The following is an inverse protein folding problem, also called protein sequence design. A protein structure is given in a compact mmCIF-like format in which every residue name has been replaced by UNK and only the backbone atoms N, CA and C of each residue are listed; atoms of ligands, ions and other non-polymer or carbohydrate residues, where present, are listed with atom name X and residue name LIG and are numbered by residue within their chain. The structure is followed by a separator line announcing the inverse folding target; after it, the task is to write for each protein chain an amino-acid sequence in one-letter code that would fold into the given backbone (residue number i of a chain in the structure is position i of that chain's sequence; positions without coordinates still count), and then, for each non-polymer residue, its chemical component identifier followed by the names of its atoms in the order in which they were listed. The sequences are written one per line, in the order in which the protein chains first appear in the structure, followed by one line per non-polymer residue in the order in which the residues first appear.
data_IF_704443454485
#
_entry.id   IF_704443454485
#
_cell.length_a   1.000
_cell.length_b   1.000
_cell.length_c   1.000
_cell.angle_alpha   90.00
_cell.angle_beta   90.00
_cell.angle_gamma   90.00
#
_symmetry.space_group_name_H-M   'P 1'
#
loop_
_entity.id
_entity.type
_entity.pdbx_description
1 polymer ?
#
# COMPACT_ATOMS: atom_id res chain seq x y z
N UNK A 1 12.67 -31.05 -50.70
CA UNK A 1 11.27 -30.34 -49.83
C UNK A 1 11.32 -31.07 -48.37
N UNK A 2 12.43 -31.56 -47.78
CA UNK A 2 12.38 -32.49 -46.42
C UNK A 2 13.15 -31.18 -45.83
N UNK A 3 14.03 -30.00 -46.44
CA UNK A 3 14.57 -29.12 -45.32
C UNK A 3 14.04 -28.42 -44.87
N UNK A 4 13.16 -27.85 -45.86
CA UNK A 4 12.03 -26.41 -45.62
C UNK A 4 11.23 -26.45 -44.49
N UNK A 5 10.46 -27.87 -44.08
CA UNK A 5 9.59 -28.26 -42.82
C UNK A 5 10.44 -28.14 -41.70
N UNK A 6 11.68 -28.47 -41.99
CA UNK A 6 12.25 -28.45 -40.46
C UNK A 6 12.91 -26.89 -40.05
N UNK A 7 13.38 -26.31 -40.59
CA UNK A 7 13.32 -24.93 -40.75
C UNK A 7 12.11 -23.78 -40.16
N UNK A 8 10.88 -24.31 -40.37
CA UNK A 8 9.25 -23.89 -40.07
C UNK A 8 9.28 -24.19 -38.33
N UNK A 9 9.41 -25.21 -38.89
CA UNK A 9 9.32 -26.29 -36.85
C UNK A 9 10.02 -25.77 -35.86
N UNK A 10 11.33 -25.19 -36.22
CA UNK A 10 12.42 -24.90 -35.32
C UNK A 10 12.40 -23.23 -35.25
N UNK A 11 11.44 -22.68 -36.04
CA UNK A 11 11.18 -21.38 -35.77
C UNK A 11 9.66 -20.82 -34.94
N UNK A 12 9.08 -22.38 -35.05
CA UNK A 12 7.69 -22.23 -34.35
C UNK A 12 8.04 -22.62 -32.83
N UNK A 13 8.99 -22.99 -32.72
CA UNK A 13 9.84 -23.76 -31.51
C UNK A 13 10.30 -22.18 -30.96
N UNK A 14 11.13 -21.70 -31.59
CA UNK A 14 12.14 -20.31 -30.99
C UNK A 14 11.02 -19.27 -30.77
N UNK A 15 9.66 -19.02 -31.43
CA UNK A 15 9.06 -17.99 -31.31
C UNK A 15 7.38 -18.18 -30.36
N UNK A 16 7.63 -19.29 -29.77
CA UNK A 16 6.98 -19.95 -29.05
C UNK A 16 7.24 -19.64 -28.20
N UNK A 17 8.41 -19.75 -27.42
CA UNK A 17 9.13 -19.61 -25.98
C UNK A 17 9.65 -18.20 -25.93
N UNK A 18 9.48 -17.24 -26.63
CA UNK A 18 9.62 -15.93 -27.10
C UNK A 18 8.71 -14.93 -26.11
N UNK A 19 7.60 -15.43 -25.38
CA UNK A 19 6.76 -14.43 -25.07
C UNK A 19 5.96 -15.25 -23.75
N UNK A 20 7.14 -15.88 -23.08
CA UNK A 20 6.75 -16.41 -21.56
C UNK A 20 8.03 -16.35 -20.56
N UNK A 21 8.34 -15.20 -20.58
CA UNK A 21 9.09 -14.98 -19.10
C UNK A 21 8.19 -14.57 -18.41
N UNK A 22 7.97 -16.23 -17.45
CA UNK A 22 7.11 -16.13 -16.50
C UNK A 22 8.04 -16.00 -15.47
N UNK A 23 7.68 -14.33 -14.85
CA UNK A 23 8.26 -14.39 -13.67
C UNK A 23 7.66 -15.49 -12.22
N UNK A 24 9.28 -15.71 -11.84
CA UNK A 24 9.23 -16.25 -10.71
C UNK A 24 7.92 -16.30 -9.71
N UNK A 25 7.78 -15.54 -9.12
CA UNK A 25 6.94 -14.75 -8.46
C UNK A 25 5.56 -14.30 -9.40
N UNK A 26 4.23 -14.37 -8.48
CA UNK A 26 3.35 -13.68 -8.76
C UNK A 26 2.57 -12.56 -8.12
N UNK A 27 3.22 -11.19 -8.71
CA UNK A 27 2.92 -10.04 -8.10
C UNK A 27 1.62 -9.31 -7.88
N UNK A 28 0.62 -9.33 -7.21
CA UNK A 28 -0.33 -8.92 -7.13
C UNK A 28 -0.56 -7.48 -6.32
N UNK A 29 -1.30 -6.14 -6.94
CA UNK A 29 -1.44 -5.05 -6.75
C UNK A 29 -2.90 -4.46 -6.18
N UNK A 30 -2.62 -4.02 -5.03
CA UNK A 30 -3.81 -3.76 -4.19
C UNK A 30 -3.61 -2.03 -3.25
N UNK A 31 -4.07 -1.33 -4.49
CA UNK A 31 -4.14 -0.42 -4.45
C UNK A 31 -5.77 0.36 -4.14
N UNK A 32 -5.68 1.49 -2.99
CA UNK A 32 -7.16 1.80 -2.79
C UNK A 32 -7.15 3.40 -3.57
N UNK A 33 -6.54 4.57 -3.45
CA UNK A 33 -6.75 5.54 -4.32
C UNK A 33 -6.25 5.52 -5.71
N UNK A 34 -6.64 6.28 -6.77
CA UNK A 34 -5.94 6.40 -8.15
C UNK A 34 -6.08 5.14 -9.31
N UNK A 35 -6.90 3.97 -8.73
CA UNK A 35 -7.29 2.84 -9.32
C UNK A 35 -8.75 3.29 -10.06
N UNK A 36 -9.27 4.17 -10.39
CA UNK A 36 -10.66 4.94 -11.03
C UNK A 36 -10.13 5.45 -12.07
N UNK A 37 -9.28 5.60 -11.74
CA UNK A 37 -8.35 6.39 -12.99
C UNK A 37 -7.56 5.84 -13.90
N UNK A 38 -7.05 4.17 -14.03
CA UNK A 38 -6.51 3.36 -14.42
C UNK A 38 -7.23 2.68 -15.72
N UNK A 39 -6.21 2.78 -16.94
CA UNK A 39 -7.23 1.40 -17.97
C UNK A 39 -7.47 0.54 -17.27
N UNK A 40 -8.23 -0.63 -18.02
CA UNK A 40 -8.24 -2.41 -17.61
C UNK A 40 -7.04 -2.73 -18.29
N UNK A 41 -6.12 -2.15 -19.04
CA UNK A 41 -5.10 -2.61 -19.78
C UNK A 41 -3.63 -2.24 -18.89
N UNK A 42 -3.81 -1.43 -17.71
CA UNK A 42 -2.52 -0.77 -16.64
C UNK A 42 -3.23 -1.74 -15.99
N UNK A 43 -4.07 -2.45 -15.18
CA UNK A 43 -4.97 -2.82 -14.42
C UNK A 43 -4.06 -4.55 -14.48
N UNK A 44 -4.55 -4.85 -15.66
CA UNK A 44 -3.90 -6.20 -16.26
C UNK A 44 -2.80 -6.23 -16.14
N UNK A 45 -1.85 -4.92 -16.43
CA UNK A 45 -0.63 -5.05 -16.81
C UNK A 45 -0.04 -5.21 -15.72
N UNK A 46 -0.51 -4.77 -14.04
CA UNK A 46 0.24 -4.50 -13.02
C UNK A 46 -0.74 -5.59 -11.85
N UNK A 47 -1.87 -6.82 -12.64
CA UNK A 47 -2.17 -7.67 -11.56
C UNK A 47 -3.18 -6.77 -10.88
N UNK A 48 -3.55 -5.67 -10.94
CA UNK A 48 -4.28 -4.92 -10.10
C UNK A 48 -5.94 -5.25 -10.30
N UNK A 49 -6.81 -4.84 -9.48
CA UNK A 49 -8.04 -5.03 -9.75
C UNK A 49 -8.68 -3.57 -8.88
N UNK A 50 -10.38 -3.67 -8.65
CA UNK A 50 -10.92 -2.68 -8.43
C UNK A 50 -12.03 -3.31 -7.44
N UNK A 51 -11.87 -2.72 -5.99
CA UNK A 51 -12.54 -2.89 -4.87
C UNK A 51 -13.31 -1.77 -4.24
N UNK A 52 -13.99 -1.81 -3.28
CA UNK A 52 -14.05 -0.68 -2.38
C UNK A 52 -13.75 -0.32 -1.51
N UNK A 53 -12.86 1.14 -1.52
CA UNK A 53 -12.21 1.75 -0.64
C UNK A 53 -12.77 2.74 0.20
N UNK A 54 -13.99 2.66 0.21
CA UNK A 54 -14.78 3.91 1.05
C UNK A 54 -15.47 3.65 2.19
N UNK A 55 -14.80 1.96 2.79
CA UNK A 55 -15.63 1.18 4.23
C UNK A 55 -14.26 1.18 4.92
N UNK A 56 -14.66 1.18 6.29
CA UNK A 56 -14.08 1.05 7.02
C UNK A 56 -13.08 -0.47 7.13
N UNK A 57 -11.90 -0.20 7.53
CA UNK A 57 -10.54 -1.19 7.27
C UNK A 57 -11.25 -3.06 8.03
N UNK A 58 -11.99 -3.40 8.67
CA UNK A 58 -12.69 -4.17 9.06
C UNK A 58 -13.85 -4.72 7.93
N UNK A 59 -14.16 -4.32 7.45
CA UNK A 59 -15.71 -4.15 5.98
C UNK A 59 -14.79 -4.07 5.05
N UNK A 60 -13.76 -3.10 4.95
CA UNK A 60 -13.15 -3.60 3.58
C UNK A 60 -12.25 -4.66 3.20
N UNK A 61 -11.94 -5.10 4.46
CA UNK A 61 -10.79 -6.57 4.12
C UNK A 61 -11.84 -7.58 4.37
N UNK A 62 -13.01 -7.87 4.86
CA UNK A 62 -14.72 -8.62 4.37
C UNK A 62 -14.36 -8.99 2.91
N UNK A 63 -14.49 -7.52 2.45
CA UNK A 63 -14.86 -7.63 1.14
C UNK A 63 -13.72 -7.73 0.04
N UNK A 64 -12.37 -7.26 0.46
CA UNK A 64 -11.85 -7.68 -0.34
C UNK A 64 -10.75 -9.14 -0.31
N UNK A 65 -11.24 -9.81 0.85
CA UNK A 65 -10.16 -11.04 0.39
C UNK A 65 -11.15 -12.16 0.06
N UNK A 66 -12.61 -11.92 -0.54
CA UNK A 66 -12.71 -13.09 -1.61
C UNK A 66 -11.94 -12.62 -2.80
N UNK A 67 -11.73 -11.37 -3.26
CA UNK A 67 -11.34 -10.94 -4.51
C UNK A 67 -9.41 -11.68 -4.62
N UNK A 68 -9.05 -10.93 -3.49
CA UNK A 68 -7.90 -11.26 -3.00
C UNK A 68 -7.39 -12.93 -3.20
N UNK A 69 -8.24 -13.80 -2.58
CA UNK A 69 -8.07 -15.29 -2.51
C UNK A 69 -8.05 -15.58 -4.22
N UNK A 70 -9.22 -15.05 -4.80
CA UNK A 70 -9.22 -15.53 -5.96
C UNK A 70 -7.84 -15.01 -6.85
N UNK A 71 -7.30 -14.23 -6.70
CA UNK A 71 -6.06 -13.45 -7.42
C UNK A 71 -5.22 -14.21 -6.88
N UNK A 72 -5.16 -14.79 -5.44
CA UNK A 72 -3.95 -15.88 -5.38
C UNK A 72 -3.83 -17.16 -6.05
N UNK A 73 -5.09 -17.55 -6.00
CA UNK A 73 -5.38 -18.80 -6.62
C UNK A 73 -5.25 -19.21 -8.08
N UNK A 74 -5.37 -17.98 -8.69
CA UNK A 74 -4.53 -17.95 -10.22
C UNK A 74 -3.45 -17.98 -9.97
N UNK A 75 -2.54 -17.51 -9.33
CA UNK A 75 -0.93 -17.75 -9.06
C UNK A 75 -0.59 -18.95 -9.10
N UNK A 76 -1.58 -19.85 -8.92
CA UNK A 76 -0.71 -21.60 -8.79
C UNK A 76 -0.36 -22.07 -7.54
N UNK A 77 1.29 -21.95 -8.04
CA UNK A 77 2.17 -22.86 -6.98
C UNK A 77 2.77 -21.70 -6.74
N UNK A 78 3.47 -20.58 -7.34
CA UNK A 78 3.84 -19.43 -7.45
C UNK A 78 4.19 -18.68 -6.45
N UNK A 79 5.38 -18.48 -5.32
CA UNK A 79 5.03 -17.54 -4.37
C UNK A 79 4.26 -16.21 -4.61
N UNK A 80 3.68 -15.61 -3.40
CA UNK A 80 2.72 -14.48 -4.22
C UNK A 80 3.64 -13.41 -3.10
N UNK A 81 3.59 -12.46 -3.23
CA UNK A 81 4.25 -10.95 -3.30
C UNK A 81 2.79 -10.02 -3.30
N UNK A 82 2.10 -9.10 -2.59
CA UNK A 82 1.35 -8.01 -2.40
C UNK A 82 2.11 -6.81 -2.97
N UNK A 83 1.86 -5.72 -3.61
CA UNK A 83 2.38 -4.49 -3.24
C UNK A 83 1.24 -3.64 -3.35
N UNK A 84 1.05 -3.14 -2.50
CA UNK A 84 0.40 -2.40 -1.85
C UNK A 84 -0.05 -1.06 -1.31
N UNK A 85 -0.77 -0.05 -1.95
CA UNK A 85 -0.77 1.38 -1.52
C UNK A 85 -1.59 1.99 -0.90
N UNK A 86 -1.13 3.07 0.36
CA UNK A 86 -2.01 3.99 1.08
C UNK A 86 -3.06 2.90 1.62
N UNK A 87 -4.14 3.45 1.65
CA UNK A 87 -5.03 2.75 2.29
C UNK A 87 -5.66 1.10 2.46
N UNK A 88 -5.21 0.58 1.37
CA UNK A 88 -4.65 -0.74 0.55
C UNK A 88 -3.95 -1.19 1.30
N UNK A 89 -2.92 -0.33 1.90
CA UNK A 89 -1.83 -1.38 2.70
C UNK A 89 -2.54 -1.43 4.14
N UNK A 90 -3.19 -0.71 4.41
CA UNK A 90 -4.21 -0.84 5.88
C UNK A 90 -4.99 -2.27 6.17
N UNK A 91 -5.47 -2.34 4.98
CA UNK A 91 -6.25 -3.48 4.68
C UNK A 91 -5.79 -4.72 4.92
N UNK A 92 -4.88 -4.87 3.51
CA UNK A 92 -3.78 -6.08 3.70
C UNK A 92 -3.20 -6.09 5.26
N UNK A 93 -2.75 -5.80 6.08
CA UNK A 93 -2.10 -5.70 6.93
C UNK A 93 -2.94 -6.09 7.76
N UNK A 94 -3.82 -5.68 8.02
CA UNK A 94 -5.33 -6.57 8.89
C UNK A 94 -5.72 -7.77 8.30
N UNK A 95 -5.84 -7.99 7.33
CA UNK A 95 -6.22 -9.38 6.52
C UNK A 95 -4.68 -10.39 7.17
N UNK A 96 -3.90 -10.01 6.70
CA UNK A 96 -2.36 -10.97 6.75
C UNK A 96 -2.33 -11.18 8.21
N UNK A 97 -2.50 -10.01 9.72
CA UNK A 97 -2.09 -10.15 10.45
C UNK A 97 -3.32 -10.82 11.50
N UNK A 98 -4.75 -11.02 10.84
CA UNK A 98 -5.64 -11.51 11.55
C UNK A 98 -5.43 -13.37 10.87
N UNK A 99 -5.23 -13.26 9.46
CA UNK A 99 -4.74 -14.28 9.69
C UNK A 99 -3.33 -15.23 10.13
N UNK A 100 -2.84 -14.69 10.25
CA UNK A 100 -1.78 -15.47 11.20
C UNK A 100 -2.46 -15.69 12.21
N UNK A 101 -2.71 -14.68 13.20
CA UNK A 101 -3.18 -14.92 14.45
C UNK A 101 -4.11 -16.14 14.74
N UNK A 102 -4.97 -16.63 13.75
CA UNK A 102 -5.96 -17.67 13.25
C UNK A 102 -5.12 -18.82 12.80
N UNK A 103 -4.14 -18.98 12.55
CA UNK A 103 -3.47 -19.68 11.51
C UNK A 103 -4.15 -21.21 11.79
N UNK A 104 -3.75 -21.84 12.70
CA UNK A 104 -4.14 -22.77 13.83
C UNK A 104 -5.56 -23.14 13.83
N UNK A 105 -6.01 -22.18 14.53
CA UNK A 105 -7.55 -22.45 14.90
C UNK A 105 -8.70 -22.21 13.22
N UNK A 106 -8.42 -21.85 12.85
CA UNK A 106 -9.17 -21.04 11.57
C UNK A 106 -8.66 -21.69 10.23
N UNK A 107 -7.91 -22.54 10.12
CA UNK A 107 -7.17 -22.96 9.06
C UNK A 107 -7.93 -22.86 7.11
N UNK A 108 -9.07 -22.89 7.37
CA UNK A 108 -10.23 -22.38 5.81
C UNK A 108 -10.72 -21.25 5.84
N UNK A 109 -10.01 -20.50 7.26
CA UNK A 109 -10.70 -19.21 6.78
C UNK A 109 -10.10 -18.27 5.82
N UNK A 110 -10.37 -17.33 5.06
CA UNK A 110 -10.52 -16.66 3.77
C UNK A 110 -8.82 -16.23 3.94
N UNK A 111 -8.80 -14.79 5.24
CA UNK A 111 -7.65 -14.59 5.38
C UNK A 111 -6.65 -15.17 5.95
N UNK A 112 -6.67 -16.55 6.10
CA UNK A 112 -5.81 -17.56 6.93
C UNK A 112 -5.35 -18.14 5.62
N UNK A 113 -6.23 -18.12 4.76
CA UNK A 113 -5.40 -18.55 3.15
C UNK A 113 -4.81 -17.78 2.52
N UNK A 114 -4.69 -16.35 2.80
CA UNK A 114 -4.09 -15.29 2.35
C UNK A 114 -2.99 -15.31 2.72
N UNK A 115 -3.00 -15.28 4.17
CA UNK A 115 -1.59 -15.68 5.20
C UNK A 115 -0.65 -16.53 4.50
N UNK A 116 -1.24 -17.84 4.29
CA UNK A 116 -0.37 -18.98 3.91
C UNK A 116 0.44 -18.74 3.00
N UNK A 117 -0.50 -18.16 1.92
CA UNK A 117 0.37 -17.98 0.61
C UNK A 117 1.48 -16.87 -0.06
N UNK A 118 1.10 -15.97 0.95
CA UNK A 118 1.61 -14.41 0.66
C UNK A 118 3.09 -14.94 1.36
N UNK A 119 4.41 -14.53 0.96
CA UNK A 119 5.91 -14.44 0.92
C UNK A 119 6.42 -12.68 1.56
N UNK A 120 5.68 -11.84 1.17
CA UNK A 120 6.18 -10.62 1.77
C UNK A 120 5.07 -10.04 1.16
N UNK A 121 5.41 -8.12 1.59
CA UNK A 121 4.73 -7.35 0.97
C UNK A 121 5.54 -5.91 0.64
N UNK A 122 5.14 -5.32 -0.59
CA UNK A 122 6.03 -4.34 -1.08
C UNK A 122 4.73 -3.42 -0.26
N UNK A 123 5.06 -2.24 0.78
CA UNK A 123 3.77 -1.33 0.87
C UNK A 123 4.65 0.27 0.96
N UNK A 124 3.50 0.40 -0.44
CA UNK A 124 3.98 1.97 -1.46
C UNK A 124 3.27 2.91 -0.16
N UNK A 125 3.81 3.97 0.67
CA UNK A 125 3.17 4.73 1.52
C UNK A 125 2.09 4.42 2.20
N UNK A 126 2.27 3.09 2.62
CA UNK A 126 1.11 2.68 3.95
C UNK A 126 0.90 3.36 4.76
N UNK A 127 -0.62 3.37 4.94
CA UNK A 127 -1.27 3.98 6.17
C UNK A 127 -0.98 3.10 7.19
N UNK A 128 0.04 2.61 8.14
CA UNK A 128 -0.52 2.25 9.14
C UNK A 128 -1.10 2.45 10.35
N UNK A 129 -1.14 3.94 10.50
CA UNK A 129 -1.13 4.64 11.67
C UNK A 129 -2.64 5.74 11.16
N UNK A 130 -2.67 5.30 10.02
CA UNK A 130 -3.98 6.95 9.91
C UNK A 130 -3.13 7.80 9.15
N UNK A 131 -3.96 9.18 8.93
CA UNK A 131 -3.77 9.97 8.38
C UNK A 131 -4.26 11.13 8.92
N UNK A 132 -3.75 12.44 9.18
CA UNK A 132 -4.21 13.55 9.61
C UNK A 132 -5.33 14.14 8.55
N UNK A 133 -4.84 13.89 7.59
CA UNK A 133 -6.37 14.17 6.04
C UNK A 133 -7.78 13.50 6.87
N UNK A 134 -7.48 11.91 7.44
CA UNK A 134 -8.87 11.66 7.99
C UNK A 134 -8.73 12.16 9.15
N UNK A 135 -8.73 12.64 9.89
CA UNK A 135 -8.63 13.48 11.55
C UNK A 135 -9.38 14.44 11.24
N UNK A 136 -9.23 15.11 10.00
CA UNK A 136 -9.94 16.21 9.84
C UNK A 136 -11.33 16.31 9.08
N UNK A 137 -11.05 15.47 8.09
CA UNK A 137 -12.77 14.99 7.75
C UNK A 137 -13.38 14.41 8.14
N UNK A 138 -12.91 13.33 9.48
CA UNK A 138 -13.85 13.06 10.64
C UNK A 138 -14.24 13.60 11.60
N UNK A 139 -13.99 14.82 11.98
CA UNK A 139 -13.77 15.73 12.94
C UNK A 139 -14.66 16.99 12.27
N UNK A 140 -14.35 17.50 11.57
CA UNK A 140 -15.14 18.67 10.58
C UNK A 140 -16.36 18.35 10.22
N UNK A 141 -17.81 19.21 10.35
CA UNK A 141 -18.73 18.32 9.84
C UNK A 141 -18.58 19.52 8.12
N UNK A 142 -17.79 20.41 8.11
CA UNK A 142 -18.02 20.68 6.63
C UNK A 142 -16.82 20.17 5.75
N UNK A 143 -16.17 19.65 6.03
CA UNK A 143 -15.14 19.34 5.33
C UNK A 143 -15.33 17.37 5.11
N UNK A 144 -16.44 17.43 5.85
CA UNK A 144 -17.26 15.83 6.00
C UNK A 144 -18.15 15.82 4.87
N UNK A 145 -18.88 16.62 5.00
CA UNK A 145 -20.44 17.16 4.14
C UNK A 145 -19.58 17.73 2.51
N UNK A 146 -18.14 18.50 2.63
CA UNK A 146 -17.72 18.25 0.92
C UNK A 146 -16.85 17.21 0.72
N UNK A 147 -16.38 16.31 1.45
CA UNK A 147 -15.71 14.64 1.42
C UNK A 147 -16.92 14.15 0.52
N UNK A 148 -18.12 14.23 1.16
CA UNK A 148 -19.35 13.23 0.32
C UNK A 148 -20.09 13.56 -0.51
N UNK A 149 -20.12 15.11 -0.88
CA UNK A 149 -20.46 15.78 -2.26
C UNK A 149 -19.31 15.11 -3.47
N UNK A 150 -17.86 15.16 -2.85
CA UNK A 150 -17.22 14.59 -3.87
C UNK A 150 -16.80 12.96 -3.67
N UNK A 151 -18.17 11.75 -2.73
CA UNK A 151 -18.23 10.86 -3.18
C UNK A 151 -16.85 10.28 -2.23
N UNK A 152 -16.59 10.72 -1.20
CA UNK A 152 -15.73 10.17 -0.24
C UNK A 152 -16.37 10.13 1.14
N UNK A 153 -15.85 9.12 1.71
CA UNK A 153 -16.44 8.79 3.06
C UNK A 153 -15.28 9.31 4.08
N UNK A 154 -15.65 9.52 5.37
CA UNK A 154 -14.70 9.25 6.84
C UNK A 154 -14.67 8.30 6.99
N UNK A 155 -13.78 7.60 6.64
CA UNK A 155 -13.14 6.33 7.69
C UNK A 155 -12.42 6.24 8.96
N UNK A 156 -13.29 6.19 10.07
CA UNK A 156 -12.52 6.49 11.55
C UNK A 156 -11.61 5.90 11.61
N UNK A 157 -11.46 4.40 11.03
CA UNK A 157 -10.06 3.40 11.02
C UNK A 157 -8.86 3.89 10.31
N UNK A 158 -9.09 5.04 9.42
CA UNK A 158 -7.92 5.77 8.93
C UNK A 158 -7.33 6.95 9.38
N UNK A 159 -7.93 7.49 10.66
CA UNK A 159 -7.83 8.34 12.04
C UNK A 159 -6.60 7.70 12.05
N UNK A 160 -5.88 8.89 12.80
CA UNK A 160 -5.10 8.58 13.53
C UNK A 160 -4.84 7.97 14.85
N UNK A 161 -5.97 8.25 15.57
CA UNK A 161 -6.54 7.83 16.77
C UNK A 161 -6.32 6.24 17.26
N UNK A 162 -5.85 6.05 18.19
CA UNK A 162 -5.66 4.63 18.48
C UNK A 162 -7.02 3.48 18.23
N UNK A 163 -8.04 4.43 19.19
CA UNK A 163 -9.11 4.15 19.06
C UNK A 163 -9.55 3.00 18.02
N UNK A 164 -9.46 3.79 17.13
CA UNK A 164 -10.27 3.36 15.64
C UNK A 164 -9.37 2.47 14.58
N UNK A 165 -8.29 2.51 14.77
CA UNK A 165 -7.46 2.07 13.99
C UNK A 165 -6.97 0.83 14.20
N UNK A 166 -7.24 -0.69 13.23
CA UNK A 166 -6.69 -1.89 13.84
C UNK A 166 -6.09 -2.59 13.95
N UNK A 167 -4.95 -1.34 12.92
CA UNK A 167 -3.12 -1.62 12.73
C UNK A 167 -3.11 -1.88 15.06
N UNK A 168 -3.55 -1.26 15.61
CA UNK A 168 -3.32 -1.12 17.03
C UNK A 168 -3.36 -2.42 17.89
N UNK A 169 -4.50 -3.70 16.83
CA UNK A 169 -5.06 -4.45 17.32
C UNK A 169 -4.39 -5.82 16.76
N UNK A 170 -3.35 -5.62 15.85
CA UNK A 170 -3.09 -6.19 15.13
C UNK A 170 -1.41 -6.21 15.22
N UNK A 171 -0.57 -6.26 15.79
CA UNK A 171 0.89 -5.83 16.31
C UNK A 171 2.24 -6.69 14.72
N UNK A 172 1.19 -7.52 14.13
CA UNK A 172 2.06 -7.88 12.70
C UNK A 172 1.68 -8.77 11.85
N UNK A 173 1.83 -8.49 10.63
CA UNK A 173 1.56 -9.45 9.38
C UNK A 173 1.91 -10.91 9.08
N UNK A 174 2.84 -10.96 9.73
CA UNK A 174 3.38 -12.30 9.59
C UNK A 174 4.74 -12.57 8.74
N UNK A 175 4.74 -11.71 7.86
CA UNK A 175 5.37 -12.04 6.63
C UNK A 175 6.31 -10.20 6.48
N UNK A 176 7.73 -11.07 6.09
CA UNK A 176 8.07 -9.59 5.48
C UNK A 176 7.41 -8.00 4.60
N UNK A 177 7.21 -7.18 5.30
CA UNK A 177 7.27 -5.81 4.74
C UNK A 177 8.29 -4.65 4.44
N UNK A 178 8.21 -4.62 3.14
CA UNK A 178 9.37 -3.80 2.29
C UNK A 178 8.90 -2.60 2.38
N UNK A 179 9.52 -1.31 2.96
CA UNK A 179 8.63 -0.58 3.50
C UNK A 179 8.91 0.99 2.06
N UNK A 180 8.26 1.54 1.26
CA UNK A 180 8.32 2.45 0.14
C UNK A 180 7.90 3.76 0.55
N UNK A 181 8.88 4.74 1.04
CA UNK A 181 8.25 6.18 1.57
C UNK A 181 8.46 7.18 0.56
N UNK A 182 7.88 8.69 0.85
CA UNK A 182 8.40 9.59 0.47
C UNK A 182 8.16 10.79 1.29
N UNK A 183 8.69 11.81 1.06
CA UNK A 183 8.13 13.28 1.93
C UNK A 183 8.05 14.27 0.88
N UNK A 184 7.78 14.09 -0.57
CA UNK A 184 8.00 14.89 -1.70
C UNK A 184 6.34 15.50 -1.24
N UNK A 185 5.72 16.96 -1.14
CA UNK A 185 4.63 17.18 -1.63
C UNK A 185 3.70 17.78 -2.63
N UNK A 186 4.73 17.99 -3.67
CA UNK A 186 4.51 18.47 -4.96
C UNK A 186 3.68 20.01 -4.90
N UNK A 187 3.16 20.82 -5.20
CA UNK A 187 2.46 21.79 -4.60
C UNK A 187 2.04 22.25 -3.47
N UNK A 188 3.16 23.33 -3.02
CA UNK A 188 3.37 23.62 -1.43
C UNK A 188 2.37 24.64 -1.20
N UNK A 189 1.43 25.22 -2.26
CA UNK A 189 0.65 26.26 -2.31
C UNK A 189 -0.81 25.34 -2.11
N UNK A 190 -1.29 24.37 -2.24
CA UNK A 190 -2.29 23.43 -2.07
C UNK A 190 -2.57 23.75 -0.47
N UNK A 191 -4.16 24.19 -0.25
CA UNK A 191 -4.62 23.77 1.07
C UNK A 191 -4.59 22.75 2.15
N UNK A 192 -4.89 21.79 0.94
CA UNK A 192 -4.20 20.28 1.24
C UNK A 192 -3.18 20.16 2.33
N UNK A 193 -1.53 20.46 1.27
CA UNK A 193 -0.16 20.30 1.95
C UNK A 193 -0.04 21.59 2.76
N UNK A 194 -0.53 22.50 2.73
CA UNK A 194 -0.48 23.73 4.06
C UNK A 194 -1.23 23.05 4.96
N UNK A 195 -2.43 22.49 5.30
CA UNK A 195 -2.58 21.43 6.41
C UNK A 195 -1.95 20.65 6.92
N UNK A 196 -1.53 19.36 5.88
CA UNK A 196 -0.85 18.62 6.07
C UNK A 196 0.53 18.65 6.82
N UNK A 197 0.96 19.88 5.94
CA UNK A 197 2.58 20.40 7.07
C UNK A 197 2.17 20.92 8.20
N UNK A 198 1.55 21.85 8.68
CA UNK A 198 1.20 21.85 10.17
C UNK A 198 0.91 21.20 11.02
N UNK A 199 0.24 19.84 10.81
CA UNK A 199 0.11 19.03 11.52
C UNK A 199 0.88 18.87 12.41
N UNK A 200 0.34 18.82 13.82
CA UNK A 200 1.16 18.41 15.13
C UNK A 200 2.24 19.50 15.13
N UNK A 201 1.72 20.35 14.73
CA UNK A 201 3.37 21.42 15.38
C UNK A 201 2.40 22.60 16.13
N UNK A 202 3.14 23.83 16.71
CA UNK A 202 2.74 24.46 17.16
C UNK A 202 2.47 25.42 15.81
N UNK A 203 2.11 26.87 16.17
CA UNK A 203 2.03 28.04 15.26
C UNK A 203 3.52 28.61 15.57
N UNK A 204 4.16 28.68 16.06
CA UNK A 204 5.40 29.30 16.26
C UNK A 204 6.62 28.03 15.31
N UNK A 205 6.47 27.04 15.47
CA UNK A 205 7.19 25.94 14.51
C UNK A 205 6.80 26.58 12.91
N UNK A 206 5.37 26.67 12.94
CA UNK A 206 5.12 25.96 11.31
C UNK A 206 5.06 27.75 10.55
N UNK A 207 4.98 28.79 11.73
CA UNK A 207 4.84 29.94 10.88
C UNK A 207 5.75 30.81 10.94
N UNK A 208 6.56 30.94 12.07
CA UNK A 208 7.60 31.59 12.42
C UNK A 208 9.31 30.71 12.21
N UNK A 209 9.13 29.54 12.41
CA UNK A 209 10.52 29.13 12.15
C UNK A 209 10.53 28.46 10.87
N UNK A 210 9.34 28.40 9.97
CA UNK A 210 8.82 28.12 8.89
C UNK A 210 9.45 26.00 8.37
N UNK A 211 9.02 25.72 9.67
CA UNK A 211 9.35 24.08 10.32
C UNK A 211 7.95 23.61 9.87
N UNK A 212 8.33 22.43 8.90
CA UNK A 212 6.88 21.63 8.42
C UNK A 212 7.03 20.22 8.89
N UNK A 213 6.68 19.43 9.17
CA UNK A 213 5.85 18.16 9.44
C UNK A 213 6.89 17.72 8.20
N UNK A 214 6.62 16.33 8.43
CA UNK A 214 7.64 14.83 7.25
C UNK A 214 6.10 14.25 6.54
N UNK A 215 5.99 14.39 5.50
CA UNK A 215 4.72 13.64 4.66
C UNK A 215 4.73 14.00 3.39
N UNK A 216 4.51 12.96 1.98
CA UNK A 216 4.29 12.97 0.87
C UNK A 216 2.76 13.42 0.09
N UNK A 217 2.62 14.74 1.12
CA UNK A 217 1.43 15.54 0.79
C UNK A 217 0.08 14.57 1.41
N UNK A 218 0.02 13.36 1.47
CA UNK A 218 -1.25 12.45 1.94
C UNK A 218 -1.18 11.68 3.01
N UNK A 219 0.19 11.06 3.43
CA UNK A 219 0.44 10.23 4.35
C UNK A 219 1.36 10.68 4.94
N UNK A 220 1.86 10.34 6.41
CA UNK A 220 2.53 11.12 7.02
C UNK A 220 4.12 10.28 7.16
N UNK A 221 4.94 10.40 7.40
CA UNK A 221 6.02 9.88 7.35
C UNK A 221 5.81 8.69 8.41
N UNK A 222 5.62 9.36 9.50
CA UNK A 222 5.85 7.80 10.41
C UNK A 222 4.86 6.99 10.52
N UNK A 223 3.36 7.39 9.50
CA UNK A 223 2.79 6.10 9.15
C UNK A 223 2.94 5.36 7.76
N UNK A 224 3.82 5.52 7.07
CA UNK A 224 4.32 5.19 5.83
C UNK A 224 5.14 4.52 6.45
N UNK A 225 6.30 4.47 7.19
CA UNK A 225 6.94 3.79 7.92
C UNK A 225 6.39 2.89 9.00
N UNK A 226 5.53 2.92 9.03
CA UNK A 226 5.13 2.09 10.39
C UNK A 226 5.34 2.19 11.62
N UNK A 227 5.87 3.49 12.34
CA UNK A 227 6.56 3.88 13.40
C UNK A 227 5.05 3.39 14.25
N UNK A 228 5.77 3.36 15.66
CA UNK A 228 5.24 3.20 16.43
C UNK A 228 4.09 4.49 16.86
N UNK A 229 5.65 5.66 16.92
CA UNK A 229 4.76 6.79 17.61
C UNK A 229 5.12 7.93 16.51
N UNK A 230 4.72 9.12 16.77
CA UNK A 230 4.81 10.09 15.72
C UNK A 230 5.85 11.05 14.81
N UNK A 231 6.95 11.20 16.43
CA UNK A 231 7.89 11.79 15.95
C UNK A 231 8.79 12.02 15.11
N UNK A 232 9.21 11.11 14.04
CA UNK A 232 9.70 10.76 12.74
C UNK A 232 8.75 11.53 11.64
N UNK A 233 7.70 11.73 11.82
CA UNK A 233 6.79 12.53 10.91
C UNK A 233 7.19 14.06 11.73
N UNK A 234 6.89 14.16 12.99
CA UNK A 234 7.42 16.09 13.47
C UNK A 234 9.11 16.48 13.33
N UNK A 235 10.16 15.59 13.57
CA UNK A 235 11.75 15.92 13.22
C UNK A 235 12.18 15.10 12.71
N UNK A 236 12.96 15.72 11.77
CA UNK A 236 13.94 15.12 10.83
C UNK A 236 15.06 14.29 11.31
N UNK A 237 15.04 14.38 12.27
CA UNK A 237 16.64 13.63 12.95
C UNK A 237 15.96 12.92 14.14
N UNK A 238 15.09 12.24 13.81
CA UNK A 238 13.89 11.51 14.66
C UNK A 238 13.89 9.90 14.01
N UNK A 239 14.63 9.27 14.80
CA UNK A 239 14.47 7.55 14.40
C UNK A 239 13.35 7.30 13.99
N UNK A 240 12.19 5.91 13.70
CA UNK A 240 11.83 5.31 13.68
C UNK A 240 11.85 4.16 14.51
N UNK A 241 11.15 3.75 15.51
CA UNK A 241 10.49 2.54 16.26
C UNK A 241 9.52 2.13 15.55
N UNK A 242 9.84 0.76 14.72
CA UNK A 242 8.50 0.03 14.21
C UNK A 242 7.85 -0.48 14.99
N UNK A 243 6.35 -0.42 14.68
CA UNK A 243 5.57 -1.41 15.10
C UNK A 243 5.84 -2.40 15.09
N UNK A 244 6.52 -3.40 14.35
CA UNK A 244 7.32 -4.25 14.57
C UNK A 244 8.57 -4.91 13.23
N UNK A 245 10.19 -4.38 14.13
CA UNK A 245 11.12 -4.00 13.45
C UNK A 245 11.34 -5.85 12.90
N UNK A 246 11.05 -6.50 13.91
CA UNK A 246 11.17 -8.06 12.20
C UNK A 246 10.60 -7.91 10.92
N UNK A 247 9.43 -7.50 10.88
CA UNK A 247 8.69 -7.57 9.83
C UNK A 247 8.74 -6.59 8.88
N UNK A 248 8.82 -5.19 9.68
CA UNK A 248 9.33 -4.17 9.08
C UNK A 248 10.42 -3.54 8.21
N UNK A 249 10.65 -3.82 7.36
CA UNK A 249 11.89 -3.41 6.15
C UNK A 249 11.78 -2.28 5.86
N UNK A 250 12.88 -1.20 5.90
CA UNK A 250 13.39 -0.25 4.77
C UNK A 250 13.84 -0.42 3.93
N UNK A 251 12.80 0.16 2.95
CA UNK A 251 13.56 -0.78 1.11
C UNK A 251 13.96 0.17 0.26
N UNK A 252 13.09 1.71 0.26
CA UNK A 252 12.87 2.88 -0.41
C UNK A 252 12.35 3.83 -0.21
N UNK A 253 13.44 5.36 0.04
CA UNK A 253 12.55 6.40 0.26
C UNK A 253 13.63 7.37 -0.76
N UNK A 254 11.90 7.82 -1.36
CA UNK A 254 12.65 9.19 -2.45
C UNK A 254 11.53 10.20 -2.15
N UNK A 255 12.59 11.69 -1.60
CA UNK A 255 12.03 12.26 -0.97
C UNK A 255 11.82 13.66 -2.14
N UNK A 256 11.69 12.80 -3.75
CA UNK A 256 11.53 13.84 -4.88
C UNK A 256 10.35 13.28 -6.00
N UNK A 257 9.92 12.29 -5.56
CA UNK A 257 8.53 11.89 -6.04
C UNK A 257 7.25 11.93 -5.36
N UNK A 258 6.19 12.38 -5.47
CA UNK A 258 4.66 11.96 -4.70
C UNK A 258 4.02 11.40 -4.65
N UNK A 259 3.20 11.34 -3.40
CA UNK A 259 2.53 10.23 -3.12
C UNK A 259 2.03 9.08 -4.15
N UNK A 260 1.40 9.45 -5.39
CA UNK A 260 0.77 9.37 -6.44
C UNK A 260 1.76 8.39 -7.47
N UNK A 261 3.14 9.09 -7.57
CA UNK A 261 4.01 9.03 -7.97
C UNK A 261 4.88 7.75 -8.17
N UNK A 262 5.19 7.82 -6.81
CA UNK A 262 5.63 6.10 -5.98
C UNK A 262 5.11 4.65 -6.74
N UNK A 263 3.57 5.28 -7.27
CA UNK A 263 2.99 3.99 -7.88
C UNK A 263 3.90 3.70 -8.95
N UNK A 264 4.25 4.65 -10.03
CA UNK A 264 4.41 4.41 -11.36
C UNK A 264 5.68 4.00 -11.58
N UNK A 265 6.66 4.21 -10.56
CA UNK A 265 8.35 4.02 -10.51
C UNK A 265 8.53 2.82 -10.66
N UNK A 266 8.76 2.54 -11.91
CA UNK A 266 9.20 1.38 -12.50
C UNK A 266 10.19 0.52 -11.78
N UNK A 267 11.08 1.39 -11.18
CA UNK A 267 12.05 0.01 -9.87
C UNK A 267 11.36 -0.48 -8.89
N UNK A 268 9.93 0.14 -8.39
CA UNK A 268 8.97 -0.48 -7.48
C UNK A 268 8.01 -1.02 -7.85
N UNK A 269 7.68 -1.11 -9.41
CA UNK A 269 6.55 -2.30 -10.26
C UNK A 269 7.55 -3.42 -10.26
N UNK A 270 8.56 -3.37 -10.97
CA UNK A 270 9.08 -4.17 -10.89
C UNK A 270 10.40 -5.36 -9.66
N UNK A 271 10.54 -4.25 -8.34
CA UNK A 271 10.85 -4.84 -7.04
C UNK A 271 12.02 -5.50 -7.37
N UNK A 272 12.49 -5.77 -6.18
CA UNK A 272 13.91 -6.83 -5.46
C UNK A 272 14.35 -8.14 -6.73
N UNK A 273 12.49 -9.07 -6.61
CA UNK A 273 12.97 -10.09 -6.66
C UNK A 273 12.04 -10.47 -8.38
N UNK A 274 11.45 -9.72 -9.21
CA UNK A 274 11.07 -9.58 -10.86
C UNK A 274 12.14 -9.45 -11.61
N UNK A 275 13.78 -8.39 -10.63
CA UNK A 275 14.77 -8.19 -11.67
C UNK A 275 15.37 -9.24 -11.65
N UNK A 276 15.73 -9.93 -12.82
CA UNK A 276 16.49 -11.34 -13.57
C UNK A 276 16.66 -12.37 -12.68
#
# INVERSE_FOLDING_TARGET
MKNKILLVLIFFILTGFANAQSSLLCSIFVVAHGLEKMSDETLTKLNAFRWNYQDEIINAAKNLAPILNEKINACGSKPVIIKAHGYGMSVVYHILGIGKRYVEMFPEHAYVKIYKKVTGVYSIAGAFRGTPLMDRICTNTSDRSIAQVLGKKCIFSMTTAPIHHPSYDVNSPGVPVYLISSTFRGDENSNRVKMLGSYGLTWEEYFIHDDRNQSDGVIPLFSALGCEFIEPMLYKDSDCEKINEIYFKNYNRNDFVGHYDLLMEKNLIDGVYDEK
#
